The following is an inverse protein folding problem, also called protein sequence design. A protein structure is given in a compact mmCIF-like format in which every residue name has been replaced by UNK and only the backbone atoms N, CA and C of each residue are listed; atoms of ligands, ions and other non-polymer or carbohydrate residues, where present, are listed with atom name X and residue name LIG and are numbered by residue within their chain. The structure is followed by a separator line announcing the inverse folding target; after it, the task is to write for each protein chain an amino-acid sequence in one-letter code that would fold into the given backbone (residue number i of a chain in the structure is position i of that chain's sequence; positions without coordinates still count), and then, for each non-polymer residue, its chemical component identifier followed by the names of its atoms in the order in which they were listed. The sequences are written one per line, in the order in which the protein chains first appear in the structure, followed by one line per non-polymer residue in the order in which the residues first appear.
data_IF_543027255465
#
_entry.id   IF_543027255465
#
_cell.length_a   1.000
_cell.length_b   1.000
_cell.length_c   1.000
_cell.angle_alpha   90.00
_cell.angle_beta   90.00
_cell.angle_gamma   90.00
#
_symmetry.space_group_name_H-M   'P 1'
#
loop_
_entity.id
_entity.type
_entity.pdbx_description
1 polymer ?
#
# COMPACT_ATOMS: atom_id res chain seq x y z
N UNK A 1 -16.83 14.93 27.60
CA UNK A 1 -16.46 13.40 27.79
C UNK A 1 -15.34 13.39 26.15
N UNK A 2 -14.30 12.88 26.60
CA UNK A 2 -13.32 12.73 25.15
C UNK A 2 -13.61 11.71 24.78
N UNK A 3 -14.64 11.85 23.03
CA UNK A 3 -14.02 10.50 22.42
C UNK A 3 -13.36 10.46 21.14
N UNK A 4 -12.47 9.42 21.28
CA UNK A 4 -11.80 9.14 20.12
C UNK A 4 -11.61 9.77 19.09
N UNK A 5 -10.25 9.92 18.66
CA UNK A 5 -9.89 10.51 17.51
C UNK A 5 -10.69 9.91 16.06
N UNK A 6 -11.53 10.08 15.53
CA UNK A 6 -12.11 9.11 14.44
C UNK A 6 -10.90 8.23 13.87
N UNK A 7 -10.86 7.78 13.68
CA UNK A 7 -9.94 5.97 12.85
C UNK A 7 -9.88 5.94 12.21
N UNK A 8 -8.76 6.45 11.53
CA UNK A 8 -8.98 7.05 10.23
C UNK A 8 -9.30 6.11 8.93
N UNK A 9 -10.44 5.86 8.20
CA UNK A 9 -11.03 5.07 7.66
C UNK A 9 -10.05 5.45 6.00
N UNK A 10 -9.78 4.79 5.23
CA UNK A 10 -9.35 4.86 4.27
C UNK A 10 -10.12 5.07 3.43
N UNK A 11 -9.79 5.82 1.51
CA UNK A 11 -11.13 5.80 0.56
C UNK A 11 -10.79 4.66 0.40
N UNK A 12 -12.68 4.23 -0.60
CA UNK A 12 -12.97 2.79 -1.18
C UNK A 12 -11.78 3.03 -2.05
N UNK A 13 -11.60 1.33 -2.20
CA UNK A 13 -10.57 1.14 -3.32
C UNK A 13 -10.84 1.21 -4.66
N UNK A 14 -12.38 1.18 -5.14
CA UNK A 14 -13.41 1.09 -6.35
C UNK A 14 -12.91 2.70 -6.82
N UNK A 15 -12.80 3.56 -5.78
CA UNK A 15 -12.76 4.96 -5.77
C UNK A 15 -11.28 5.78 -5.79
N UNK A 16 -10.21 4.96 -5.90
CA UNK A 16 -9.41 5.51 -5.98
C UNK A 16 -8.57 6.13 -7.55
N UNK A 17 -8.06 7.39 -7.28
CA UNK A 17 -7.27 7.76 -9.13
C UNK A 17 -6.39 6.89 -9.08
N UNK A 18 -6.47 6.36 -10.26
CA UNK A 18 -5.52 5.16 -11.44
C UNK A 18 -6.35 4.21 -11.93
N UNK A 19 -5.20 3.27 -12.03
CA UNK A 19 -5.21 2.24 -12.07
C UNK A 19 -5.09 1.02 -11.08
N UNK A 20 -6.24 0.44 -10.76
CA UNK A 20 -6.51 -0.01 -9.00
C UNK A 20 -6.40 -1.71 -9.52
N UNK A 21 -5.33 -2.02 -8.50
CA UNK A 21 -5.43 -3.34 -8.21
C UNK A 21 -6.04 -4.16 -7.51
N UNK A 22 -6.53 -5.58 -7.67
CA UNK A 22 -7.08 -6.29 -7.08
C UNK A 22 -6.66 -6.05 -5.78
N UNK A 23 -7.17 -5.73 -4.60
CA UNK A 23 -6.99 -6.18 -3.16
C UNK A 23 -6.33 -7.51 -2.59
N UNK A 24 -4.80 -7.34 -2.37
CA UNK A 24 -4.42 -8.79 -1.61
C UNK A 24 -4.32 -8.85 -0.40
N UNK A 25 -4.52 -10.05 0.45
CA UNK A 25 -4.27 -10.31 1.61
C UNK A 25 -2.67 -10.45 2.39
N UNK A 26 -2.45 -10.84 3.42
CA UNK A 26 -1.51 -11.10 4.20
C UNK A 26 -1.42 -10.44 5.31
N UNK A 27 -0.90 -11.84 6.44
CA UNK A 27 -0.36 -11.24 8.01
C UNK A 27 -1.95 -10.59 8.52
N UNK A 28 -2.88 -11.02 7.99
CA UNK A 28 -4.19 -10.43 8.81
C UNK A 28 -4.49 -8.79 8.00
N UNK A 29 -3.76 -8.41 7.21
CA UNK A 29 -3.67 -7.26 6.47
C UNK A 29 -4.55 -7.35 4.75
N UNK A 30 -5.18 -6.44 4.56
CA UNK A 30 -5.56 -6.15 3.60
C UNK A 30 -4.80 -5.32 2.52
N UNK A 31 -4.26 -4.74 1.53
CA UNK A 31 -3.01 -4.32 0.51
C UNK A 31 -3.75 -3.35 -0.49
N UNK A 32 -4.55 -2.67 -0.61
CA UNK A 32 -4.91 -1.64 -1.81
C UNK A 32 -3.84 -1.59 -2.53
N UNK A 33 -3.59 -1.55 -4.02
CA UNK A 33 -2.64 -1.02 -4.61
C UNK A 33 -3.39 -0.80 -5.52
N UNK A 34 -2.07 0.95 -6.29
CA UNK A 34 -2.73 1.46 -7.55
C UNK A 34 -1.76 2.17 -8.11
N UNK A 35 -1.57 2.21 -9.20
CA UNK A 35 -0.65 3.06 -10.26
C UNK A 35 -1.57 4.33 -10.44
N UNK A 36 -0.79 5.85 -9.97
CA UNK A 36 -1.39 6.78 -11.19
C UNK A 36 -0.39 7.74 -11.53
N UNK A 37 -0.52 8.15 -12.53
CA UNK A 37 0.69 9.08 -13.12
C UNK A 37 0.48 10.86 -13.14
N UNK A 38 -0.45 10.99 -12.11
CA UNK A 38 -0.49 12.29 -11.40
C UNK A 38 1.14 13.23 -11.28
N UNK A 39 0.76 14.03 -11.93
CA UNK A 39 1.77 14.87 -12.02
C UNK A 39 2.38 15.95 -10.25
N UNK A 40 1.56 15.22 -9.61
CA UNK A 40 1.70 15.77 -8.19
C UNK A 40 2.63 15.12 -7.00
N UNK A 41 2.86 13.77 -8.11
CA UNK A 41 3.30 12.80 -7.16
C UNK A 41 4.74 12.37 -7.55
N UNK A 42 5.17 13.04 -8.89
CA UNK A 42 6.46 13.00 -9.85
C UNK A 42 5.95 13.49 -10.87
N UNK A 43 6.86 13.87 -11.16
CA UNK A 43 7.36 14.66 -12.42
C UNK A 43 7.49 13.98 -14.19
N UNK A 44 6.89 13.22 -14.00
CA UNK A 44 6.22 12.62 -15.14
C UNK A 44 6.79 10.88 -15.72
N UNK A 45 7.18 10.35 -13.92
CA UNK A 45 7.06 8.90 -13.87
C UNK A 45 5.50 7.93 -12.98
N UNK A 46 5.76 7.07 -13.26
CA UNK A 46 4.91 6.47 -12.64
C UNK A 46 4.66 6.13 -11.46
N UNK A 47 3.71 6.80 -10.63
CA UNK A 47 3.56 6.29 -9.02
C UNK A 47 2.58 4.84 -8.80
N UNK A 48 3.15 4.16 -7.67
CA UNK A 48 2.79 3.08 -7.27
C UNK A 48 2.77 3.68 -5.77
N UNK A 49 1.22 3.55 -5.22
CA UNK A 49 0.82 3.83 -3.87
C UNK A 49 -0.13 2.38 -3.54
N UNK A 50 0.26 1.72 -2.16
CA UNK A 50 -0.07 0.86 -1.30
C UNK A 50 -0.60 1.62 -0.19
N UNK A 51 -1.95 1.10 0.46
CA UNK A 51 -2.71 1.31 1.17
C UNK A 51 -3.29 -0.16 2.04
N UNK A 52 -1.93 -0.39 3.50
CA UNK A 52 -2.23 -1.71 4.12
C UNK A 52 -3.12 -1.05 4.96
N UNK A 53 -4.30 -2.19 5.28
CA UNK A 53 -5.56 -1.62 6.26
C UNK A 53 -5.85 -3.01 6.95
N UNK A 54 -6.77 -3.11 7.71
CA UNK A 54 -7.63 -4.06 8.30
C UNK A 54 -8.55 -4.76 7.41
N UNK A 55 -8.89 -5.92 7.45
CA UNK A 55 -9.70 -6.47 6.46
C UNK A 55 -11.12 -6.55 6.82
N UNK A 56 -11.61 -5.77 7.88
CA UNK A 56 -12.73 -5.77 8.67
C UNK A 56 -13.30 -4.00 8.87
N UNK A 57 -12.61 -3.41 9.02
CA UNK A 57 -12.83 -2.10 9.14
C UNK A 57 -12.09 -0.91 8.68
N UNK A 58 -11.64 -0.96 7.70
CA UNK A 58 -10.58 -0.40 6.58
C UNK A 58 -9.92 1.13 7.59
N UNK A 59 -9.21 0.35 8.37
CA UNK A 59 -7.99 0.98 9.45
C UNK A 59 -6.80 1.31 8.95
N UNK A 60 -5.96 2.35 8.68
CA UNK A 60 -5.01 2.01 8.39
C UNK A 60 -4.20 1.84 9.11
N UNK A 61 -2.53 1.13 8.59
CA UNK A 61 -1.83 0.44 9.42
C UNK A 61 -0.72 1.10 9.61
N UNK A 62 -0.25 2.19 10.06
CA UNK A 62 0.98 3.54 9.92
C UNK A 62 2.09 2.60 10.26
N UNK A 63 3.13 2.87 10.14
CA UNK A 63 4.76 2.79 10.95
C UNK A 63 4.82 1.47 10.03
N UNK A 64 4.24 0.73 9.34
CA UNK A 64 4.61 -0.21 8.21
C UNK A 64 5.67 -0.44 7.53
N UNK A 65 6.92 -0.57 7.59
CA UNK A 65 7.88 -0.67 6.19
C UNK A 65 7.60 -1.38 4.94
N UNK A 66 8.07 -0.93 4.36
CA UNK A 66 7.17 -1.75 2.56
C UNK A 66 8.61 -1.43 1.53
N UNK A 67 8.28 -2.64 1.01
CA UNK A 67 9.58 -2.64 -0.47
C UNK A 67 8.40 -2.86 -1.42
N UNK A 68 9.10 -2.52 -2.63
CA UNK A 68 8.29 -3.05 -4.20
C UNK A 68 9.71 -3.43 -5.17
N UNK A 69 9.34 -4.49 -5.52
CA UNK A 69 10.15 -5.25 -6.59
C UNK A 69 8.99 -5.03 -7.75
N UNK A 70 9.84 -4.83 -8.96
CA UNK A 70 9.37 -4.50 -10.39
C UNK A 70 10.22 -5.30 -10.79
N UNK A 71 9.64 -6.37 -11.73
CA UNK A 71 10.28 -7.35 -12.97
C UNK A 71 9.85 -7.06 -14.13
N UNK A 72 10.86 -6.29 -14.86
CA UNK A 72 9.96 -5.76 -16.41
C UNK A 72 11.19 -5.56 -17.14
N UNK A 73 11.15 -6.14 -18.60
CA UNK A 73 12.30 -6.09 -19.48
C UNK A 73 13.43 -7.14 -19.24
N UNK A 74 13.34 -8.31 -18.22
CA UNK A 74 14.52 -8.82 -17.86
C UNK A 74 14.93 -8.48 -17.02
N UNK A 75 14.88 -7.46 -15.92
CA UNK A 75 15.49 -6.46 -15.30
C UNK A 75 14.64 -6.41 -13.91
N UNK A 76 15.21 -6.60 -12.57
CA UNK A 76 14.52 -6.60 -11.24
C UNK A 76 14.41 -5.08 -10.61
N UNK A 77 14.14 -4.18 -10.76
CA UNK A 77 14.50 -3.24 -9.53
C UNK A 77 13.17 -3.58 -8.29
N UNK A 78 14.32 -2.48 -7.30
CA UNK A 78 13.86 -2.75 -6.21
C UNK A 78 13.67 -1.44 -5.22
N UNK A 79 12.53 -0.97 -4.69
CA UNK A 79 12.72 0.44 -3.96
C UNK A 79 11.71 0.35 -2.75
N UNK A 80 12.26 1.19 -1.73
CA UNK A 80 11.43 1.22 -0.63
C UNK A 80 10.31 2.33 -0.78
N UNK A 81 8.70 1.81 -0.13
CA UNK A 81 7.92 3.01 -0.08
C UNK A 81 7.73 3.60 0.79
N UNK A 82 7.55 5.28 0.75
CA UNK A 82 7.66 6.29 0.98
C UNK A 82 6.40 6.06 2.20
N UNK A 83 5.94 6.30 3.62
CA UNK A 83 4.57 6.75 3.78
C UNK A 83 4.32 8.49 3.64
N UNK A 84 3.08 7.93 3.04
CA UNK A 84 2.49 9.56 2.74
C UNK A 84 1.23 9.89 2.53
N UNK A 85 0.66 10.79 2.97
CA UNK A 85 -0.92 11.58 2.87
C UNK A 85 -1.21 12.16 1.83
N UNK A 86 -2.25 11.86 1.39
CA UNK A 86 -2.54 12.40 -0.12
C UNK A 86 -4.47 12.53 0.24
N UNK A 87 -5.07 13.52 -0.75
CA UNK A 87 -6.44 14.01 -0.58
C UNK A 87 -7.12 12.79 -1.23
N UNK A 88 -6.78 12.71 -1.95
CA UNK A 88 -7.44 11.61 -3.13
C UNK A 88 -7.55 9.70 -2.74
N UNK A 89 -5.91 9.66 -1.97
CA UNK A 89 -5.69 8.37 -2.05
C UNK A 89 -5.88 7.96 -0.90
N UNK A 90 -5.93 9.11 0.14
CA UNK A 90 -5.74 8.87 1.56
C UNK A 90 -4.13 8.59 2.00
N UNK A 91 -4.04 7.77 3.30
CA UNK A 91 -2.83 7.05 3.87
C UNK A 91 -2.34 5.96 3.10
N UNK A 92 -1.37 6.18 2.59
CA UNK A 92 -0.71 5.13 1.92
C UNK A 92 0.87 5.20 2.02
N UNK A 93 1.51 4.28 1.16
CA UNK A 93 3.14 4.15 0.95
C UNK A 93 3.01 3.76 -0.62
N UNK A 94 4.53 5.00 -0.97
CA UNK A 94 4.94 5.44 -2.37
C UNK A 94 5.65 5.51 -2.82
N UNK A 95 5.96 5.27 -4.09
CA UNK A 95 7.28 5.32 -4.58
C UNK A 95 7.24 5.61 -5.85
N UNK A 96 8.11 6.54 -6.65
CA UNK A 96 8.25 6.23 -7.46
C UNK A 96 8.83 5.52 -8.84
N UNK A 97 8.12 5.31 -10.14
CA UNK A 97 8.61 4.05 -10.78
C UNK A 97 8.57 4.45 -12.38
N UNK A 98 9.83 5.09 -12.78
CA UNK A 98 10.28 4.84 -14.15
C UNK A 98 9.97 3.47 -14.89
N UNK A 99 9.33 3.60 -16.56
CA UNK A 99 9.40 3.20 -16.98
C UNK A 99 8.40 2.05 -16.82
N UNK A 100 7.88 2.04 -16.15
CA UNK A 100 6.51 1.04 -15.80
C UNK A 100 5.40 0.22 -16.67
N UNK A 101 5.37 -0.42 -17.07
CA UNK A 101 4.97 -0.79 -18.22
C UNK A 101 3.42 -2.18 -18.17
N UNK A 102 2.16 -1.94 -19.01
CA UNK A 102 1.63 -3.10 -18.80
C UNK A 102 2.05 -4.86 -18.93
N UNK A 103 2.20 -5.53 -18.17
CA UNK A 103 2.38 -6.60 -18.26
C UNK A 103 3.93 -6.94 -17.13
N UNK A 104 4.18 -6.07 -16.60
CA UNK A 104 5.10 -5.92 -15.61
C UNK A 104 4.88 -6.17 -14.09
N UNK A 105 5.44 -7.13 -13.43
CA UNK A 105 5.11 -7.52 -12.43
C UNK A 105 5.88 -7.02 -11.18
N UNK A 106 4.84 -6.64 -10.41
CA UNK A 106 5.45 -5.76 -8.70
C UNK A 106 5.03 -6.69 -7.93
N UNK A 107 5.74 -6.72 -6.87
CA UNK A 107 5.90 -7.74 -5.89
C UNK A 107 5.79 -6.63 -4.52
N UNK A 108 5.44 -6.20 -3.59
CA UNK A 108 4.84 -5.92 -2.48
C UNK A 108 5.68 -6.66 -1.25
N UNK A 109 6.44 -6.28 -0.54
CA UNK A 109 6.90 -7.10 0.21
C UNK A 109 7.07 -6.51 2.18
N UNK A 110 6.17 -7.00 3.20
CA UNK A 110 6.48 -6.32 3.88
C UNK A 110 7.81 -5.81 5.09
N UNK A 111 8.90 -5.13 5.53
CA UNK A 111 9.53 -5.18 5.58
C UNK A 111 10.04 -5.00 7.46
N UNK A 112 8.71 -4.69 8.13
CA UNK A 112 8.16 -4.35 9.14
C UNK A 112 6.76 -4.23 9.29
N UNK A 113 6.46 -5.09 10.19
CA UNK A 113 5.01 -4.70 10.81
C UNK A 113 4.13 -3.50 11.39
N UNK A 114 3.15 -2.87 10.93
CA UNK A 114 2.49 -2.15 11.68
C UNK A 114 2.85 -1.95 13.07
N UNK A 115 2.78 -0.59 13.53
CA UNK A 115 3.14 -0.60 15.51
C UNK A 115 1.65 -0.56 15.99
N UNK A 116 0.82 -1.10 15.28
CA UNK A 116 -0.90 -1.27 15.95
C UNK A 116 -1.32 -2.24 17.05
N UNK A 117 -1.82 -1.33 18.06
CA UNK A 117 -1.99 -1.37 19.38
C UNK A 117 -2.91 -3.60 19.13
N UNK A 118 -2.49 -4.26 19.51
CA UNK A 118 -2.70 -5.55 19.67
C UNK A 118 -3.86 -5.57 20.38
N UNK A 119 -3.90 -4.72 21.76
CA UNK A 119 -5.54 -4.64 22.18
C UNK A 119 -6.42 -4.66 21.59
N UNK A 120 -6.80 -3.86 20.51
CA UNK A 120 -7.98 -3.57 19.57
C UNK A 120 -8.29 -5.04 18.71
N UNK A 121 -8.26 -6.49 19.37
CA UNK A 121 -8.37 -7.94 18.95
C UNK A 121 -7.43 -7.95 17.89
N UNK A 122 -6.32 -7.46 17.39
CA UNK A 122 -5.29 -7.89 16.60
C UNK A 122 -3.94 -8.47 17.26
N UNK A 123 -4.34 -9.15 18.59
CA UNK A 123 -3.25 -10.62 19.14
C UNK A 123 -2.80 -11.26 18.59
N UNK A 124 -2.83 -11.63 17.66
CA UNK A 124 -2.94 -12.52 16.94
C UNK A 124 -2.03 -11.92 15.13
N UNK A 125 -2.06 -11.11 14.59
CA UNK A 125 -2.14 -10.50 13.50
C UNK A 125 -0.56 -9.85 13.61
N UNK A 126 -0.26 -9.75 12.46
CA UNK A 126 0.90 -9.14 11.61
C UNK A 126 2.39 -9.75 12.35
N UNK A 127 1.92 -11.10 12.25
CA UNK A 127 3.61 -12.04 12.42
C UNK A 127 4.42 -12.20 11.38
N UNK A 128 3.74 -12.81 10.39
CA UNK A 128 4.39 -13.05 9.13
C UNK A 128 3.72 -12.39 8.30
N UNK A 129 4.21 -12.34 7.08
CA UNK A 129 3.63 -11.34 5.85
C UNK A 129 4.45 -12.17 4.80
N UNK A 130 3.34 -13.14 3.56
CA UNK A 130 3.96 -13.05 2.44
C UNK A 130 4.16 -12.26 1.50
N UNK A 131 4.78 -12.07 0.70
CA UNK A 131 4.78 -11.22 -0.38
C UNK A 131 3.74 -11.13 -1.33
N UNK A 132 3.68 -10.08 -2.23
CA UNK A 132 1.85 -9.62 -2.80
C UNK A 132 2.06 -8.97 -3.95
N UNK A 133 1.73 -9.69 -4.57
CA UNK A 133 2.26 -9.77 -6.20
C UNK A 133 1.15 -9.16 -6.77
N UNK A 134 1.60 -8.53 -7.76
CA UNK A 134 0.18 -7.54 -8.59
C UNK A 134 0.97 -7.74 -10.42
N UNK A 135 0.12 -7.41 -11.20
CA UNK A 135 0.68 -7.35 -12.85
C UNK A 135 -0.21 -6.41 -13.10
N UNK A 136 0.89 -5.19 -13.72
CA UNK A 136 0.20 -3.77 -14.91
C UNK A 136 -0.31 -4.52 -16.04
#
# INVERSE_FOLDING_TARGET
HGGQPPMGRGVPIEDLPGEVFESQRSGDAAFAALVSDADRFTDGSSYLAVSPRTPYNDIVLPFTTLSAAVEGDGSVRQDELAEALDHEIGHHYGVAIDDLAPGDRVTVSVDSPPQVSRHDGYETAFFDFDDLTYTV
#
